data_IF_577323422980
#
_entry.id   IF_577323422980
#
_cell.length_a   1.000
_cell.length_b   1.000
_cell.length_c   1.000
_cell.angle_alpha   90.00
_cell.angle_beta   90.00
_cell.angle_gamma   90.00
#
_symmetry.space_group_name_H-M   'P 1'
#
loop_
_entity.id
_entity.type
_entity.pdbx_description
1 polymer ?
#
# COMPACT_ATOMS: atom_id res chain seq x y z
N UNK A 1 14.10 -66.02 4.67
CA UNK A 1 15.08 -64.76 4.24
C UNK A 1 13.43 -63.88 3.33
N UNK A 2 12.86 -62.49 3.90
CA UNK A 2 11.70 -62.25 3.58
C UNK A 2 12.38 -61.41 2.23
N UNK A 3 11.87 -61.38 1.34
CA UNK A 3 12.02 -60.87 0.41
C UNK A 3 11.87 -59.16 0.10
N UNK A 4 13.29 -58.79 0.08
CA UNK A 4 13.17 -57.14 0.25
C UNK A 4 12.12 -55.89 -1.07
N UNK A 5 11.53 -55.50 -0.31
CA UNK A 5 10.77 -54.79 -1.58
C UNK A 5 11.03 -54.03 -2.49
N UNK A 6 12.23 -53.28 -2.32
CA UNK A 6 12.92 -52.76 -3.45
C UNK A 6 14.01 -52.89 -3.91
N UNK A 7 14.62 -53.43 -5.04
CA UNK A 7 16.20 -53.46 -4.99
C UNK A 7 17.04 -52.74 -4.40
N UNK A 8 18.34 -53.01 -3.92
CA UNK A 8 19.32 -52.62 -3.09
C UNK A 8 20.39 -52.40 -4.14
N UNK A 9 20.58 -51.08 -4.42
CA UNK A 9 22.15 -50.89 -5.22
C UNK A 9 23.25 -51.36 -4.72
N UNK A 10 24.70 -51.34 -5.50
CA UNK A 10 25.74 -51.39 -4.75
C UNK A 10 25.80 -50.55 -4.04
N UNK A 11 25.85 -49.12 -4.31
CA UNK A 11 26.04 -47.91 -3.46
C UNK A 11 25.00 -47.95 -1.85
N UNK A 12 23.94 -48.83 -1.71
CA UNK A 12 23.31 -49.27 -0.30
C UNK A 12 22.12 -48.82 -0.19
N UNK A 13 22.10 -47.60 -1.36
CA UNK A 13 20.51 -47.61 -1.11
C UNK A 13 19.72 -48.39 -2.12
N UNK A 14 18.05 -48.39 -1.78
CA UNK A 14 16.97 -48.35 -1.90
C UNK A 14 16.42 -47.98 -3.04
N UNK A 15 16.32 -48.67 -4.75
CA UNK A 15 15.66 -48.27 -5.09
C UNK A 15 14.63 -49.02 -6.07
N UNK A 16 13.05 -47.85 -6.27
CA UNK A 16 12.03 -47.97 -6.92
C UNK A 16 11.98 -47.30 -8.85
N UNK A 17 12.02 -47.88 -9.47
CA UNK A 17 11.03 -47.23 -10.53
C UNK A 17 9.98 -47.37 -11.02
N UNK A 18 8.96 -46.33 -11.41
CA UNK A 18 7.88 -46.35 -11.60
C UNK A 18 7.86 -45.50 -13.25
N UNK A 19 6.65 -46.35 -13.51
CA UNK A 19 6.66 -45.13 -15.37
C UNK A 19 5.29 -44.60 -14.74
N UNK A 20 5.66 -42.64 -15.02
CA UNK A 20 4.53 -42.29 -14.10
C UNK A 20 3.85 -41.30 -15.63
N UNK A 21 3.08 -41.10 -15.80
CA UNK A 21 2.74 -40.36 -17.60
C UNK A 21 3.32 -40.56 -18.38
N UNK A 22 3.62 -42.03 -18.70
CA UNK A 22 4.90 -42.22 -19.64
C UNK A 22 6.32 -42.14 -19.22
N UNK A 23 6.68 -42.05 -18.63
CA UNK A 23 7.89 -41.27 -18.06
C UNK A 23 8.60 -42.35 -17.14
N UNK A 24 10.17 -42.71 -16.93
CA UNK A 24 10.45 -43.61 -16.10
C UNK A 24 10.42 -43.12 -14.86
N UNK A 25 10.03 -42.54 -13.86
CA UNK A 25 10.46 -42.21 -12.58
C UNK A 25 11.37 -43.23 -11.66
N UNK A 26 12.72 -42.91 -11.29
CA UNK A 26 13.73 -43.32 -9.83
C UNK A 26 13.61 -42.75 -8.90
N UNK A 27 13.05 -43.30 -8.02
CA UNK A 27 12.99 -43.29 -6.49
C UNK A 27 13.94 -43.72 -5.74
N UNK A 28 14.92 -43.43 -4.84
CA UNK A 28 16.13 -43.74 -4.00
C UNK A 28 15.96 -43.03 -2.87
N UNK A 29 16.26 -44.45 -1.53
CA UNK A 29 16.37 -44.02 -0.41
C UNK A 29 17.24 -45.22 0.43
N UNK A 30 17.79 -44.59 1.87
CA UNK A 30 18.57 -45.34 2.46
C UNK A 30 17.86 -46.74 3.05
N UNK A 31 16.53 -46.75 3.19
CA UNK A 31 15.43 -47.27 3.16
C UNK A 31 13.90 -47.81 2.56
N UNK A 32 13.90 -49.10 2.57
CA UNK A 32 12.30 -48.95 1.96
C UNK A 32 11.11 -48.02 2.16
N UNK A 33 11.23 -47.62 3.71
CA UNK A 33 10.14 -46.42 4.16
C UNK A 33 9.92 -45.33 3.54
N UNK A 34 11.70 -44.79 3.27
CA UNK A 34 11.99 -43.68 2.79
C UNK A 34 11.92 -43.87 1.14
N UNK A 35 11.94 -44.97 0.39
CA UNK A 35 11.37 -45.03 -1.01
C UNK A 35 9.68 -44.94 -0.92
N UNK A 36 8.98 -45.62 0.08
CA UNK A 36 7.41 -45.66 -0.10
C UNK A 36 6.80 -43.82 0.10
N UNK A 37 7.85 -43.41 0.97
CA UNK A 37 7.59 -41.83 1.27
C UNK A 37 7.69 -41.11 0.36
N UNK A 38 8.83 -41.42 -0.32
CA UNK A 38 9.09 -40.77 -1.74
C UNK A 38 7.80 -40.56 -2.83
N UNK A 39 7.58 -41.81 -3.12
CA UNK A 39 6.72 -42.50 -3.65
C UNK A 39 5.26 -41.30 -3.63
N UNK A 40 4.99 -41.74 -2.32
CA UNK A 40 3.90 -41.42 -1.84
C UNK A 40 3.49 -39.40 -1.96
N UNK A 41 4.64 -39.11 -1.96
CA UNK A 41 4.58 -37.64 -2.43
C UNK A 41 4.77 -37.12 -3.60
N UNK A 42 5.62 -38.33 -4.61
CA UNK A 42 5.53 -37.54 -5.78
C UNK A 42 4.47 -37.72 -6.00
N UNK A 43 2.97 -38.65 -6.27
CA UNK A 43 1.85 -39.09 -6.31
C UNK A 43 0.86 -37.77 -5.59
N UNK A 44 1.19 -37.30 -4.87
CA UNK A 44 0.81 -36.46 -4.26
C UNK A 44 0.86 -35.05 -5.05
N UNK A 45 2.11 -34.71 -4.77
CA UNK A 45 2.39 -33.72 -5.61
C UNK A 45 2.15 -34.07 -7.34
N UNK A 46 2.25 -34.91 -8.00
CA UNK A 46 1.65 -35.16 -9.25
C UNK A 46 0.16 -35.30 -9.48
N UNK A 47 -0.85 -35.53 -8.91
CA UNK A 47 -2.05 -35.36 -8.52
C UNK A 47 -2.84 -34.23 -8.29
N UNK A 48 -1.77 -33.42 -7.39
CA UNK A 48 -2.29 -32.21 -6.33
C UNK A 48 -1.57 -31.15 -6.50
N UNK A 49 -0.43 -31.18 -7.50
CA UNK A 49 0.22 -30.08 -7.32
C UNK A 49 1.14 -29.78 -6.29
N UNK A 50 2.14 -29.26 -6.20
CA UNK A 50 3.23 -28.48 -4.90
C UNK A 50 2.48 -28.22 -4.01
N UNK A 51 2.63 -28.12 -2.83
CA UNK A 51 2.20 -27.25 -1.58
C UNK A 51 2.24 -25.52 -2.25
N UNK A 52 0.93 -25.32 -1.25
CA UNK A 52 0.82 -23.27 -0.97
C UNK A 52 1.91 -22.66 -0.87
N UNK A 53 2.94 -23.29 0.08
CA UNK A 53 4.40 -22.18 0.82
C UNK A 53 5.32 -22.43 -0.23
N UNK A 54 5.60 -23.72 -0.94
CA UNK A 54 6.69 -23.53 -2.17
C UNK A 54 6.19 -22.91 -2.62
N UNK A 55 4.65 -22.82 -3.54
CA UNK A 55 4.62 -21.76 -4.36
C UNK A 55 4.57 -20.52 -4.17
N UNK A 56 4.23 -20.06 -3.32
CA UNK A 56 4.34 -18.74 -2.57
C UNK A 56 5.77 -18.28 -2.76
N UNK A 57 6.90 -19.26 -1.99
CA UNK A 57 8.33 -18.70 -2.19
C UNK A 57 8.79 -18.48 -3.54
N UNK A 58 8.59 -19.41 -4.15
CA UNK A 58 8.95 -19.01 -5.95
C UNK A 58 8.22 -18.22 -6.63
N UNK A 59 7.04 -17.40 -6.04
CA UNK A 59 6.52 -16.74 -6.29
C UNK A 59 7.19 -15.14 -5.61
N UNK A 60 7.71 -15.12 -5.03
CA UNK A 60 8.28 -14.09 -3.83
C UNK A 60 9.45 -13.79 -4.17
N UNK A 61 10.24 -14.66 -4.64
CA UNK A 61 11.50 -14.81 -5.17
C UNK A 61 11.65 -14.13 -6.85
N UNK A 62 10.67 -14.32 -7.76
CA UNK A 62 10.52 -13.71 -9.11
C UNK A 62 9.91 -12.41 -8.63
N UNK A 63 8.91 -12.44 -7.91
CA UNK A 63 8.18 -10.93 -7.89
C UNK A 63 9.05 -9.96 -7.16
N UNK A 64 9.87 -10.33 -5.94
CA UNK A 64 10.89 -9.09 -5.71
C UNK A 64 11.78 -8.55 -6.58
N UNK A 65 12.01 -9.37 -8.11
CA UNK A 65 13.16 -8.68 -8.94
C UNK A 65 12.00 -7.56 -9.69
N UNK A 66 10.80 -7.80 -9.98
CA UNK A 66 9.77 -7.54 -10.75
C UNK A 66 9.34 -5.71 -10.29
N UNK A 67 9.38 -5.70 -8.68
CA UNK A 67 8.74 -4.76 -7.59
C UNK A 67 9.43 -3.66 -7.23
N UNK A 68 9.10 -2.86 -7.17
CA UNK A 68 9.64 -1.51 -6.39
C UNK A 68 9.25 -2.05 -4.52
N UNK A 69 11.10 -1.98 -3.56
CA UNK A 69 10.89 -2.78 -2.41
C UNK A 69 9.32 -2.09 -1.20
N UNK A 70 9.26 -0.78 -1.68
CA UNK A 70 7.55 -0.48 -0.69
C UNK A 70 6.47 -2.13 -0.75
N UNK A 71 6.09 -2.37 -2.21
CA UNK A 71 5.68 -3.12 -2.89
C UNK A 71 5.73 -4.63 -2.18
N UNK A 72 7.47 -5.27 -2.23
CA UNK A 72 7.57 -6.11 -1.70
C UNK A 72 7.39 -6.00 -0.20
N UNK A 73 7.97 -5.04 0.81
CA UNK A 73 7.63 -5.42 1.94
C UNK A 73 5.46 -5.40 2.47
N UNK A 74 5.14 -4.87 1.65
CA UNK A 74 3.99 -5.09 1.73
C UNK A 74 3.18 -6.39 1.55
N UNK A 75 3.86 -7.13 0.37
CA UNK A 75 3.27 -8.52 -0.02
C UNK A 75 4.09 -8.98 1.04
N UNK A 76 5.03 -9.40 1.55
CA UNK A 76 6.05 -10.17 2.81
C UNK A 76 4.90 -10.21 3.77
N UNK A 77 4.06 -9.17 4.46
CA UNK A 77 2.89 -9.60 5.32
C UNK A 77 2.01 -10.53 4.75
N UNK A 78 1.37 -10.20 3.65
CA UNK A 78 0.08 -11.09 2.89
C UNK A 78 0.86 -12.05 2.84
N UNK A 79 1.97 -12.59 1.89
CA UNK A 79 2.67 -13.97 1.98
C UNK A 79 2.72 -14.64 2.96
N UNK A 80 3.05 -14.15 4.33
CA UNK A 80 3.62 -15.35 5.40
C UNK A 80 2.00 -15.59 6.05
N UNK A 81 0.94 -14.84 6.15
CA UNK A 81 -0.39 -14.90 6.57
C UNK A 81 -1.09 -15.68 5.57
N UNK A 82 -0.98 -15.85 4.29
CA UNK A 82 -0.95 -16.83 3.14
C UNK A 82 -0.52 -18.41 3.19
N UNK A 83 0.82 -18.31 4.00
CA UNK A 83 1.45 -19.58 4.09
C UNK A 83 0.68 -20.13 5.55
N UNK A 84 0.67 -19.62 6.22
CA UNK A 84 0.15 -20.15 7.34
C UNK A 84 -1.53 -20.67 7.40
N UNK A 85 -2.41 -19.98 6.16
CA UNK A 85 -3.77 -20.29 6.25
C UNK A 85 -3.56 -21.44 5.52
N UNK A 86 -2.89 -21.66 4.68
CA UNK A 86 -2.78 -22.62 3.21
C UNK A 86 -1.19 -23.45 3.23
N UNK A 87 -1.35 -24.45 3.83
CA UNK A 87 -0.36 -25.32 3.86
C UNK A 87 -0.60 -26.76 3.18
N UNK A 88 -1.47 -26.84 2.28
CA UNK A 88 -1.21 -28.39 1.57
C UNK A 88 -1.16 -27.86 0.10
N UNK A 89 -1.44 -28.96 -0.71
CA UNK A 89 -1.16 -29.01 -2.36
C UNK A 89 -2.14 -27.75 -2.87
N UNK A 90 -1.62 -27.05 -3.89
CA UNK A 90 -2.27 -25.94 -4.54
C UNK A 90 -3.50 -26.78 -5.06
N UNK A 91 -3.86 -28.08 -5.40
CA UNK A 91 -4.94 -28.69 -6.27
C UNK A 91 -6.21 -29.02 -5.53
N UNK A 92 -5.99 -28.61 -4.21
CA UNK A 92 -6.48 -29.01 -3.26
C UNK A 92 -6.92 -28.15 -2.43
N UNK A 93 -6.69 -26.71 -2.72
CA UNK A 93 -7.25 -25.24 -2.44
C UNK A 93 -8.40 -25.26 -3.55
N UNK A 94 -9.63 -24.64 -2.64
CA UNK A 94 -10.54 -24.80 -3.42
C UNK A 94 -11.19 -23.48 -3.14
N UNK A 95 -11.83 -22.70 -4.23
CA UNK A 95 -12.71 -21.55 -4.05
C UNK A 95 -13.26 -20.99 -2.34
N UNK A 96 -14.06 -22.03 -1.83
CA UNK A 96 -14.40 -22.30 -1.13
C UNK A 96 -13.72 -21.52 0.34
N UNK A 97 -12.56 -22.46 0.44
CA UNK A 97 -11.41 -22.37 0.83
C UNK A 97 -11.11 -21.20 1.31
N UNK A 98 -10.59 -20.32 0.35
CA UNK A 98 -10.41 -19.19 0.05
C UNK A 98 -11.32 -18.16 1.02
N UNK A 99 -12.85 -18.36 -0.25
CA UNK A 99 -13.95 -17.64 0.34
C UNK A 99 -13.90 -17.76 2.08
N UNK A 100 -13.81 -19.00 2.97
CA UNK A 100 -13.81 -19.06 3.89
C UNK A 100 -12.41 -18.49 5.33
N UNK A 101 -11.49 -18.19 3.99
CA UNK A 101 -10.44 -17.42 4.63
C UNK A 101 -10.33 -15.97 4.82
N UNK A 102 -11.52 -15.30 3.19
CA UNK A 102 -11.60 -13.77 3.00
C UNK A 102 -12.84 -13.80 4.54
N UNK A 103 -13.85 -14.53 4.54
CA UNK A 103 -14.92 -14.25 6.01
C UNK A 103 -14.23 -13.81 7.15
N UNK A 104 -13.23 -15.44 7.36
CA UNK A 104 -12.62 -14.98 8.97
C UNK A 104 -11.80 -13.51 8.83
N UNK A 105 -10.91 -13.42 7.82
CA UNK A 105 -10.32 -11.62 7.76
C UNK A 105 -11.36 -10.38 8.17
N UNK A 106 -12.57 -10.95 7.49
CA UNK A 106 -13.36 -9.70 7.69
C UNK A 106 -14.07 -10.13 8.82
N UNK A 107 -14.14 -10.56 9.61
CA UNK A 107 -14.66 -11.11 10.78
C UNK A 107 -13.80 -10.80 12.46
N UNK A 108 -12.49 -10.45 11.83
CA UNK A 108 -11.37 -10.05 12.36
C UNK A 108 -11.42 -8.77 12.25
N UNK A 109 -12.29 -8.11 11.71
CA UNK A 109 -12.09 -6.54 11.45
C UNK A 109 -10.87 -5.96 10.95
N UNK A 110 -10.55 -6.73 9.83
CA UNK A 110 -9.69 -6.21 8.72
C UNK A 110 -10.03 -5.43 7.72
N UNK A 111 -9.34 -3.78 7.53
CA UNK A 111 -10.10 -3.22 6.65
C UNK A 111 -10.43 -3.57 5.30
N UNK A 112 -11.10 -3.46 4.30
CA UNK A 112 -11.70 -4.09 2.90
C UNK A 112 -10.55 -3.52 1.87
N UNK A 113 -9.57 -2.69 2.20
CA UNK A 113 -7.91 -2.35 1.01
C UNK A 113 -7.22 -3.48 1.60
N UNK A 114 -7.00 -3.87 3.14
CA UNK A 114 -6.11 -5.41 3.66
C UNK A 114 -6.74 -6.43 2.81
N UNK A 115 -8.05 -6.58 2.78
CA UNK A 115 -8.91 -7.95 2.64
C UNK A 115 -8.52 -8.11 0.61
N UNK A 116 -8.66 -6.35 0.08
CA UNK A 116 -8.64 -6.88 -1.24
C UNK A 116 -6.97 -7.10 -1.70
N UNK A 117 -6.05 -6.33 -1.01
CA UNK A 117 -4.82 -6.40 -1.41
C UNK A 117 -4.51 -8.16 -1.16
N UNK A 118 -4.46 -8.88 0.06
CA UNK A 118 -4.96 -10.34 0.13
C UNK A 118 -5.32 -11.33 -0.91
N UNK A 119 -6.33 -10.84 -1.50
CA UNK A 119 -6.91 -11.51 -2.31
C UNK A 119 -5.84 -10.81 -3.64
N UNK A 120 -5.39 -10.00 -4.17
CA UNK A 120 -4.45 -9.89 -4.98
C UNK A 120 -3.37 -10.23 -5.72
N UNK A 121 -2.59 -11.00 -3.56
CA UNK A 121 -1.48 -11.81 -3.88
C UNK A 121 -2.07 -13.48 -4.13
N UNK A 122 -2.66 -13.23 -3.05
CA UNK A 122 -3.30 -14.52 -3.59
C UNK A 122 -3.51 -15.59 -5.03
N UNK A 123 -4.21 -14.04 -5.72
CA UNK A 123 -4.46 -14.47 -7.12
C UNK A 123 -3.35 -14.27 -7.90
N UNK A 124 -2.12 -13.69 -7.77
CA UNK A 124 -0.97 -13.97 -8.32
C UNK A 124 -0.20 -14.81 -7.95
N UNK A 125 0.03 -15.55 -7.09
CA UNK A 125 0.54 -16.74 -6.69
C UNK A 125 0.31 -18.06 -7.19
N UNK A 126 -1.32 -17.89 -6.85
CA UNK A 126 -1.88 -19.02 -7.95
C UNK A 126 -2.29 -18.27 -9.77
N UNK A 127 -2.04 -17.43 -10.17
CA UNK A 127 -1.47 -17.82 -11.50
C UNK A 127 0.00 -18.06 -11.35
N UNK A 128 1.00 -17.84 -10.86
CA UNK A 128 2.16 -18.66 -10.87
C UNK A 128 1.86 -20.22 -10.80
N UNK A 129 1.03 -20.86 -9.96
CA UNK A 129 0.92 -22.45 -9.59
C UNK A 129 0.28 -22.30 -11.47
N UNK A 130 -0.67 -22.01 -12.03
CA UNK A 130 -0.85 -22.64 -13.14
C UNK A 130 0.06 -22.24 -14.68
N UNK A 131 0.59 -21.42 -14.37
CA UNK A 131 1.78 -21.06 -15.62
C UNK A 131 3.30 -22.33 -14.89
N UNK A 132 3.33 -22.36 -13.64
CA UNK A 132 4.45 -23.86 -13.41
C UNK A 132 3.49 -24.70 -13.65
N UNK A 133 2.35 -24.89 -14.03
CA UNK A 133 1.40 -26.34 -14.43
C UNK A 133 0.86 -27.40 -13.24
N UNK A 134 1.61 -26.67 -11.85
CA UNK A 134 0.81 -27.42 -10.82
C UNK A 134 -0.85 -27.62 -10.67
N UNK A 135 -1.63 -26.55 -11.07
CA UNK A 135 -3.08 -26.35 -11.54
C UNK A 135 -3.19 -25.61 -12.55
N UNK A 136 -4.32 -26.39 -13.07
CA UNK A 136 -5.21 -25.63 -14.74
C UNK A 136 -6.04 -24.76 -14.52
N UNK A 137 -6.56 -24.51 -13.25
CA UNK A 137 -7.61 -23.42 -13.09
C UNK A 137 -7.07 -22.23 -11.78
N UNK A 138 -7.05 -21.04 -11.87
CA UNK A 138 -6.79 -20.08 -10.84
C UNK A 138 -7.85 -20.13 -9.66
N UNK A 139 -8.08 -21.10 -8.16
CA UNK A 139 -8.96 -20.67 -7.59
C UNK A 139 -9.98 -19.81 -7.39
N UNK A 140 -9.03 -18.54 -7.69
CA UNK A 140 -9.18 -16.98 -6.76
C UNK A 140 -10.41 -16.11 -7.65
N UNK A 141 -10.04 -16.44 -8.62
CA UNK A 141 -11.07 -15.72 -10.02
C UNK A 141 -12.85 -15.53 -9.49
N UNK A 142 -12.82 -16.23 -9.18
CA UNK A 142 -14.44 -16.19 -8.60
C UNK A 142 -14.55 -15.60 -6.99
N UNK A 143 -13.33 -15.33 -6.74
CA UNK A 143 -13.51 -14.93 -4.95
C UNK A 143 -13.39 -13.63 -4.90
N UNK A 144 -14.69 -12.87 -4.52
CA UNK A 144 -14.80 -11.29 -4.04
C UNK A 144 -14.79 -11.09 -2.79
N UNK A 145 -14.57 -10.08 -2.39
CA UNK A 145 -14.44 -9.74 -0.63
C UNK A 145 -16.09 -9.00 -0.52
N UNK A 146 -16.57 -9.31 0.51
CA UNK A 146 -18.04 -9.06 1.06
C UNK A 146 -18.23 -7.46 0.50
N UNK A 147 -19.09 -6.74 0.24
CA UNK A 147 -19.89 -5.37 0.02
C UNK A 147 -19.81 -4.62 1.23
N UNK A 148 -19.34 -3.35 1.35
CA UNK A 148 -19.43 -2.68 2.72
C UNK A 148 -18.71 -3.07 3.46
N UNK A 149 -17.56 -3.59 3.67
CA UNK A 149 -16.37 -3.91 4.27
C UNK A 149 -15.93 -2.30 4.69
N UNK A 150 -15.48 -2.14 6.25
CA UNK A 150 -14.89 -0.86 6.41
C UNK A 150 -14.29 -0.27 5.25
N UNK A 151 -14.29 0.97 5.38
CA UNK A 151 -13.11 1.54 4.42
C UNK A 151 -12.39 2.61 5.36
N UNK A 152 -11.26 2.40 5.25
CA UNK A 152 -10.34 3.85 5.72
C UNK A 152 -10.54 4.89 4.98
N UNK A 153 -11.47 5.74 4.90
CA UNK A 153 -11.84 7.05 3.52
C UNK A 153 -10.57 8.29 4.25
N UNK A 154 -9.80 8.70 3.69
CA UNK A 154 -8.74 10.16 3.88
C UNK A 154 -9.62 10.87 4.09
N UNK A 155 -10.64 11.43 4.32
CA UNK A 155 -11.38 12.36 4.11
C UNK A 155 -10.16 13.78 4.10
N UNK A 156 -10.43 15.32 3.50
CA UNK A 156 -10.50 16.47 3.47
C UNK A 156 -10.53 16.94 4.77
N UNK A 157 -9.64 18.05 5.04
CA UNK A 157 -9.81 18.51 6.51
C UNK A 157 -11.35 19.18 6.31
N UNK A 158 -11.52 19.39 7.82
CA UNK A 158 -12.59 20.45 7.64
C UNK A 158 -12.61 21.93 7.70
N UNK A 159 -12.88 22.88 7.06
CA UNK A 159 -12.65 24.19 7.60
C UNK A 159 -12.01 24.45 8.58
N UNK A 160 -12.53 24.39 9.77
CA UNK A 160 -11.79 24.87 10.97
C UNK A 160 -10.61 23.74 11.17
N UNK A 161 -10.15 22.51 10.53
CA UNK A 161 -9.55 22.23 10.48
C UNK A 161 -8.10 22.55 9.72
N UNK A 162 -8.85 22.83 8.38
CA UNK A 162 -8.10 23.96 7.51
C UNK A 162 -7.54 25.17 7.99
N UNK A 163 -8.07 26.08 8.62
CA UNK A 163 -8.36 27.32 9.41
C UNK A 163 -6.76 27.34 10.35
N UNK A 164 -7.00 25.82 11.23
CA UNK A 164 -6.00 25.90 12.27
C UNK A 164 -4.55 25.40 11.67
N UNK A 165 -4.32 25.02 10.70
CA UNK A 165 -3.28 24.61 9.45
C UNK A 165 -2.94 25.96 9.20
N UNK A 166 -3.77 26.80 8.58
CA UNK A 166 -3.08 27.96 8.10
C UNK A 166 -2.96 29.02 8.98
N UNK A 167 -3.30 28.96 10.61
CA UNK A 167 -2.85 29.89 11.71
C UNK A 167 -1.96 29.15 12.21
N UNK A 168 -1.14 28.19 12.71
CA UNK A 168 -0.31 27.65 12.85
C UNK A 168 1.11 27.31 12.64
N UNK A 169 1.35 27.71 10.87
CA UNK A 169 2.57 27.30 10.18
C UNK A 169 4.13 27.81 10.86
N UNK A 170 3.83 29.27 11.21
CA UNK A 170 4.81 29.77 12.32
C UNK A 170 4.88 29.55 13.72
N UNK A 171 3.76 29.28 14.01
CA UNK A 171 3.64 28.79 15.71
C UNK A 171 4.52 27.79 16.26
N UNK A 172 4.42 26.62 15.40
CA UNK A 172 3.86 25.60 15.54
C UNK A 172 5.58 24.85 15.14
N UNK A 173 5.89 24.02 15.75
CA UNK A 173 7.14 23.16 14.96
C UNK A 173 6.32 22.16 13.70
N UNK A 174 6.96 22.19 12.29
CA UNK A 174 6.89 21.64 11.21
C UNK A 174 5.28 22.02 10.93
N UNK A 175 4.46 23.68 10.86
CA UNK A 175 3.54 23.90 10.63
C UNK A 175 3.77 24.06 8.82
N UNK A 176 5.31 24.63 8.94
CA UNK A 176 5.58 25.44 7.28
C UNK A 176 4.98 23.78 6.94
N UNK A 177 5.19 22.78 7.09
CA UNK A 177 4.97 21.44 6.45
C UNK A 177 3.70 20.89 5.98
N UNK A 178 3.01 21.29 7.04
CA UNK A 178 1.95 20.98 7.17
C UNK A 178 0.87 21.97 5.66
N UNK A 179 1.37 23.12 5.78
CA UNK A 179 1.16 24.56 4.80
C UNK A 179 1.47 24.37 3.59
N UNK A 180 2.53 23.57 3.43
CA UNK A 180 3.04 22.94 2.48
C UNK A 180 2.13 22.06 1.50
N UNK A 181 2.16 21.52 2.04
CA UNK A 181 0.55 19.98 2.20
C UNK A 181 -0.37 20.42 1.29
N UNK A 182 -0.96 21.48 1.86
CA UNK A 182 -2.23 22.02 2.04
C UNK A 182 -2.24 22.87 0.80
N UNK A 183 -1.57 23.84 0.31
CA UNK A 183 -1.06 24.72 -0.55
C UNK A 183 -0.43 24.29 -1.90
N UNK A 184 0.37 23.46 -1.72
CA UNK A 184 0.63 22.57 -3.26
C UNK A 184 0.56 21.33 -3.14
N UNK A 185 -0.01 20.76 -2.49
CA UNK A 185 -1.00 19.64 -2.59
C UNK A 185 0.54 18.33 -2.50
N UNK A 186 1.51 18.29 -2.56
CA UNK A 186 2.74 17.27 -2.63
C UNK A 186 2.14 16.53 -1.74
N UNK A 187 2.98 15.35 -2.24
CA UNK A 187 3.00 13.64 -1.66
C UNK A 187 4.11 14.37 -0.17
N UNK A 188 4.13 13.74 0.72
CA UNK A 188 4.98 13.51 1.52
C UNK A 188 6.26 13.77 1.16
N UNK A 189 6.68 12.84 0.52
CA UNK A 189 8.12 11.90 0.53
C UNK A 189 8.98 13.22 -0.48
N UNK A 190 7.73 13.86 -1.51
CA UNK A 190 8.54 15.00 -2.15
C UNK A 190 8.94 16.19 -1.28
N UNK A 191 8.12 16.47 -0.48
CA UNK A 191 7.99 17.76 0.65
C UNK A 191 9.14 17.56 1.38
N UNK A 192 9.16 16.08 1.91
CA UNK A 192 10.40 16.40 2.55
C UNK A 192 12.04 16.39 1.94
N UNK A 193 11.88 16.00 -0.01
CA UNK A 193 12.99 16.43 -0.21
C UNK A 193 13.25 17.22 -0.79
N UNK A 194 12.49 18.76 -0.73
CA UNK A 194 12.34 19.91 -1.11
C UNK A 194 13.80 20.62 -0.25
N UNK A 195 14.24 21.40 -1.35
CA UNK A 195 15.52 22.16 -0.44
C UNK A 195 15.20 23.86 -0.94
N UNK A 196 15.39 24.74 -0.49
CA UNK A 196 15.03 26.34 -0.85
C UNK A 196 16.00 26.55 -2.37
N UNK A 197 16.84 25.49 -2.93
CA UNK A 197 17.21 25.71 -4.33
C UNK A 197 16.12 25.34 -5.40
N UNK A 198 15.25 24.58 -4.82
CA UNK A 198 13.66 24.23 -5.58
C UNK A 198 12.84 25.02 -5.80
N UNK A 199 13.01 26.11 -4.99
CA UNK A 199 11.75 27.57 -4.61
C UNK A 199 12.00 28.55 -5.66
N UNK A 200 11.62 28.44 -7.11
CA UNK A 200 11.78 29.55 -8.27
C UNK A 200 10.75 30.64 -7.27
N UNK A 201 11.08 31.29 -6.72
CA UNK A 201 10.24 32.93 -6.67
C UNK A 201 10.08 33.96 -7.77
N UNK A 202 10.70 34.02 -8.74
CA UNK A 202 10.77 34.84 -9.98
C UNK A 202 10.05 34.46 -10.61
N UNK A 203 9.85 32.87 -11.53
CA UNK A 203 9.05 32.19 -12.01
C UNK A 203 7.76 32.22 -10.99
N UNK A 204 7.65 32.05 -9.80
CA UNK A 204 6.63 31.60 -8.92
C UNK A 204 6.16 30.42 -8.81
N UNK A 205 7.11 29.17 -8.53
CA UNK A 205 7.05 27.81 -9.00
C UNK A 205 7.70 27.02 -8.00
N UNK A 206 7.30 25.88 -7.38
CA UNK A 206 7.86 24.76 -6.95
C UNK A 206 8.25 23.89 -7.70
N UNK A 207 9.53 23.71 -7.88
CA UNK A 207 10.55 22.53 -8.80
C UNK A 207 9.86 20.80 -8.16
N UNK A 208 9.44 19.95 -8.55
CA UNK A 208 9.50 18.76 -7.90
C UNK A 208 10.34 17.95 -8.75
N UNK A 209 11.24 17.46 -8.41
CA UNK A 209 12.18 16.48 -9.35
C UNK A 209 12.91 15.24 -8.70
N UNK A 210 12.04 15.51 -7.09
CA UNK A 210 12.68 13.96 -6.75
C UNK A 210 11.98 14.05 -4.94
N UNK A 211 11.94 12.67 -4.79
CA UNK A 211 11.22 12.03 -3.17
C UNK A 211 11.62 11.49 -2.39
N UNK A 212 11.99 11.63 -1.53
CA UNK A 212 12.56 10.16 -0.04
C UNK A 212 11.69 9.07 -0.14
N UNK A 213 12.62 7.95 -0.37
CA UNK A 213 11.52 6.62 -0.01
C UNK A 213 12.26 6.24 1.12
N UNK A 214 10.75 5.95 2.38
CA UNK A 214 10.92 5.39 2.80
C UNK A 214 11.08 3.81 2.93
N UNK A 215 10.80 2.82 1.96
CA UNK A 215 10.55 1.50 2.07
C UNK A 215 12.07 0.76 2.25
N UNK A 216 12.96 1.70 2.58
CA UNK A 216 14.16 0.70 2.93
C UNK A 216 14.45 0.75 4.64
N UNK A 217 13.00 0.80 5.81
CA UNK A 217 13.86 1.13 6.82
C UNK A 217 13.41 2.83 7.59
N UNK A 218 14.07 2.88 8.67
CA UNK A 218 14.35 4.33 8.95
C UNK A 218 15.19 5.57 8.56
N UNK A 219 15.81 5.71 7.89
CA UNK A 219 17.05 5.92 6.95
C UNK A 219 16.04 5.67 5.53
N UNK A 220 15.49 7.05 5.16
CA UNK A 220 15.19 7.77 3.57
C UNK A 220 16.24 7.61 2.26
N UNK A 221 16.15 6.49 1.07
CA UNK A 221 16.66 7.01 0.01
C UNK A 221 16.07 8.61 -0.57
N UNK A 222 17.07 8.72 -1.24
CA UNK A 222 16.61 10.12 -2.09
C UNK A 222 16.45 9.52 -3.63
N UNK A 223 15.40 9.55 -4.35
CA UNK A 223 14.96 9.32 -5.64
C UNK A 223 14.67 10.76 -6.70
N UNK A 224 15.44 10.45 -7.54
CA UNK A 224 14.85 11.32 -8.94
C UNK A 224 13.84 10.23 -9.25
N UNK A 225 13.31 11.11 -9.85
CA UNK A 225 12.31 10.85 -10.73
C UNK A 225 12.85 9.70 -12.04
N UNK A 226 12.90 8.73 -12.47
CA UNK A 226 13.44 8.40 -13.51
C UNK A 226 12.35 7.25 -14.44
N UNK A 227 11.21 7.05 -13.93
CA UNK A 227 10.02 6.43 -14.52
C UNK A 227 8.37 6.69 -15.19
N UNK A 228 8.74 7.81 -14.62
CA UNK A 228 7.01 8.75 -15.18
C UNK A 228 7.25 9.95 -15.80
N UNK A 229 6.64 10.61 -16.94
CA UNK A 229 6.93 11.99 -16.92
C UNK A 229 6.28 12.79 -16.08
N UNK A 230 4.90 12.22 -15.15
CA UNK A 230 3.77 13.11 -14.24
C UNK A 230 4.52 12.80 -12.84
N UNK A 231 5.90 12.50 -12.25
CA UNK A 231 7.09 12.63 -11.59
C UNK A 231 7.51 14.12 -11.42
N UNK A 232 8.15 14.89 -12.24
CA UNK A 232 8.87 15.68 -12.90
C UNK A 232 7.73 17.20 -13.05
N UNK A 233 7.78 18.14 -12.39
CA UNK A 233 6.84 18.94 -12.31
C UNK A 233 6.98 20.32 -11.77
N UNK A 234 5.99 21.27 -12.32
CA UNK A 234 6.32 22.53 -11.19
C UNK A 234 5.21 22.94 -11.00
N UNK A 235 4.82 23.42 -9.17
CA UNK A 235 3.79 23.73 -8.88
C UNK A 235 3.39 24.81 -8.61
N UNK A 236 2.71 25.78 -8.53
CA UNK A 236 2.32 27.16 -8.14
C UNK A 236 2.89 27.32 -6.80
N UNK A 237 3.80 28.33 -6.84
CA UNK A 237 4.15 28.91 -5.54
C UNK A 237 3.33 30.16 -4.77
N UNK A 238 2.37 29.47 -4.39
CA UNK A 238 1.06 30.44 -4.16
C UNK A 238 1.48 31.17 -3.28
N UNK A 239 0.85 33.05 -2.80
CA UNK A 239 0.90 33.73 -2.11
C UNK A 239 1.48 32.96 -0.39
N UNK A 240 0.24 32.47 0.19
CA UNK A 240 0.74 32.05 1.44
C UNK A 240 1.89 31.43 1.72
N UNK A 241 2.23 30.45 0.71
CA UNK A 241 4.17 29.72 0.73
C UNK A 241 5.16 30.85 0.58
N UNK A 242 4.97 31.39 -0.51
CA UNK A 242 5.85 32.58 -0.83
C UNK A 242 5.72 33.47 0.55
N UNK A 243 4.87 33.69 1.19
CA UNK A 243 5.46 34.82 2.49
C UNK A 243 5.57 33.89 3.84
N UNK A 244 5.10 32.58 3.89
CA UNK A 244 6.03 31.69 5.01
C UNK A 244 7.08 31.11 4.42
N UNK A 245 7.85 31.19 2.94
CA UNK A 245 9.11 29.81 3.10
C UNK A 245 10.20 31.48 3.26
N UNK A 246 11.22 31.29 4.19
CA UNK A 246 12.34 31.91 4.02
C UNK A 246 12.60 32.39 2.72
N UNK A 247 13.83 33.86 2.51
CA UNK A 247 14.19 34.07 0.95
C UNK A 247 15.36 33.84 0.67
N UNK A 248 16.37 33.58 1.48
CA UNK A 248 17.61 33.27 1.81
C UNK A 248 18.61 32.24 2.35
N UNK A 249 18.04 31.01 2.01
CA UNK A 249 18.42 29.89 3.01
C UNK A 249 19.22 29.04 1.65
N UNK A 250 20.06 28.01 2.25
CA UNK A 250 20.39 26.59 1.75
C UNK A 250 20.83 25.40 2.12
N UNK A 251 20.02 24.86 1.32
CA UNK A 251 19.41 23.29 1.74
C UNK A 251 18.68 22.54 1.88
N UNK A 252 17.85 21.73 2.76
CA UNK A 252 16.77 21.04 2.96
C UNK A 252 15.75 22.20 3.64
N UNK A 253 14.96 22.21 3.14
CA UNK A 253 13.65 22.66 3.34
C UNK A 253 13.35 22.18 5.31
N UNK A 254 13.22 20.95 5.25
CA UNK A 254 12.91 19.93 6.33
C UNK A 254 14.01 19.40 6.64
N UNK A 255 15.15 20.15 7.34
CA UNK A 255 15.79 18.95 7.33
C UNK A 255 15.96 18.07 8.99
N UNK A 256 16.08 17.08 8.87
CA UNK A 256 16.40 16.37 10.35
C UNK A 256 17.33 16.78 11.76
N UNK A 257 17.88 15.61 12.58
CA UNK A 257 17.79 16.26 13.81
C UNK A 257 19.79 16.53 13.72
N UNK A 258 20.47 15.91 12.43
CA UNK A 258 21.79 15.61 11.99
C UNK A 258 22.07 16.73 10.59
N UNK A 259 20.66 17.39 10.40
CA UNK A 259 20.98 18.11 9.14
C UNK A 259 20.69 17.58 7.81
N UNK A 260 20.73 16.39 8.30
CA UNK A 260 20.30 15.58 6.91
C UNK A 260 18.85 15.36 6.68
N UNK A 261 18.41 14.23 5.87
CA UNK A 261 17.00 13.70 5.72
C UNK A 261 16.26 13.12 6.88
N UNK A 262 15.08 13.62 6.83
CA UNK A 262 14.68 13.24 8.12
C UNK A 262 14.30 11.94 8.33
N UNK A 263 14.49 11.00 9.39
CA UNK A 263 14.39 9.85 9.46
C UNK A 263 12.75 9.46 9.97
N UNK A 264 12.32 8.41 9.43
CA UNK A 264 10.76 7.52 9.36
C UNK A 264 10.36 7.52 10.69
N UNK A 265 10.91 7.26 11.83
CA UNK A 265 10.46 7.65 12.96
C UNK A 265 10.48 8.57 13.32
N UNK A 266 11.22 9.86 12.93
CA UNK A 266 11.50 11.32 13.57
C UNK A 266 10.65 11.87 12.54
N UNK A 267 9.70 11.74 11.31
CA UNK A 267 8.71 12.48 10.85
C UNK A 267 7.34 12.27 11.69
N UNK A 268 7.01 11.03 12.07
CA UNK A 268 6.17 10.30 12.71
C UNK A 268 6.25 11.00 14.15
N UNK A 269 7.11 11.01 14.90
CA UNK A 269 7.12 11.73 16.32
C UNK A 269 6.33 13.24 15.65
N UNK A 270 7.55 14.25 15.15
CA UNK A 270 7.01 15.70 14.82
C UNK A 270 6.15 15.90 14.26
N UNK A 271 5.42 14.91 13.33
CA UNK A 271 4.15 15.09 12.62
C UNK A 271 2.50 14.42 14.13
N UNK A 272 3.20 13.97 14.54
CA UNK A 272 2.37 13.33 16.15
C UNK A 272 2.21 14.68 17.05
N UNK A 273 3.54 15.15 17.64
CA UNK A 273 3.54 16.88 18.41
C UNK A 273 3.39 17.53 17.78
N UNK A 274 3.31 18.24 16.05
CA UNK A 274 2.47 19.07 15.45
C UNK A 274 1.02 19.14 15.64
N UNK A 275 0.16 18.19 15.47
CA UNK A 275 -0.75 17.80 15.69
C UNK A 275 -1.78 17.97 17.00
N UNK A 276 -0.85 17.36 17.89
CA UNK A 276 -1.06 17.67 19.46
C UNK A 276 -1.33 19.24 19.43
N UNK A 277 0.12 19.91 19.25
CA UNK A 277 -0.01 21.36 19.38
C UNK A 277 -0.68 22.40 18.98
N UNK A 278 -0.90 21.59 17.92
CA UNK A 278 -2.20 22.31 16.85
C UNK A 278 -3.69 22.27 17.20
N UNK A 279 -4.00 21.29 18.12
CA UNK A 279 -5.45 21.04 18.75
C UNK A 279 -5.85 19.88 17.47
N UNK A 280 -5.08 18.82 16.78
CA UNK A 280 -5.85 18.14 15.86
C UNK A 280 -5.87 16.58 16.09
N UNK A 281 -5.05 16.50 17.13
CA UNK A 281 -5.17 15.37 17.85
C UNK A 281 -6.06 15.03 18.75
N UNK A 282 -6.93 13.51 19.12
CA UNK A 282 -8.02 13.15 19.58
C UNK A 282 -7.43 12.13 20.52
N UNK A 283 -8.28 12.47 21.77
CA UNK A 283 -8.17 11.98 22.96
C UNK A 283 -9.40 10.92 23.50
N UNK A 284 -9.35 9.67 23.06
CA UNK A 284 -10.29 8.26 22.85
C UNK A 284 -10.03 7.46 24.35
N UNK A 285 -11.11 6.80 24.79
CA UNK A 285 -11.28 5.62 25.53
C UNK A 285 -11.87 4.57 25.07
N UNK A 286 -10.86 3.96 25.21
CA UNK A 286 -11.03 2.38 24.12
C UNK A 286 -12.36 1.42 25.04
N UNK A 287 -12.80 0.59 24.84
CA UNK A 287 -13.85 -0.12 25.51
C UNK A 287 -13.41 -0.95 26.68
N UNK A 288 -11.78 -0.70 26.52
CA UNK A 288 -11.02 -1.55 27.81
C UNK A 288 -10.73 -0.56 28.40
N UNK A 289 -10.89 0.68 28.67
CA UNK A 289 -11.08 1.75 29.83
C UNK A 289 -9.41 2.82 29.71
N UNK A 290 -8.41 2.18 28.49
CA UNK A 290 -7.81 3.05 28.17
C UNK A 290 -7.63 4.37 27.57
N UNK A 291 -6.91 5.00 28.06
CA UNK A 291 -6.89 6.48 27.29
C UNK A 291 -5.58 6.31 25.80
N UNK A 292 -6.38 6.45 24.36
CA UNK A 292 -5.27 6.62 23.59
C UNK A 292 -5.60 8.09 22.79
N UNK A 293 -4.57 8.46 22.65
CA UNK A 293 -4.47 9.81 21.57
C UNK A 293 -4.15 8.77 20.16
N UNK A 294 -5.32 9.35 19.34
CA UNK A 294 -5.43 9.21 17.80
C UNK A 294 -5.13 10.85 17.24
N UNK A 295 -4.32 10.44 16.00
CA UNK A 295 -3.94 11.37 15.28
C UNK A 295 -4.82 10.70 13.39
N UNK A 296 -5.73 11.23 13.50
CA UNK A 296 -6.78 10.91 12.08
C UNK A 296 -6.50 12.29 11.27
N UNK A 297 -5.81 13.30 11.41
CA UNK A 297 -5.34 14.12 10.31
C UNK A 297 -3.42 13.71 10.00
N UNK A 298 -3.64 12.89 8.76
CA UNK A 298 -2.17 12.79 8.02
C UNK A 298 -1.80 13.58 6.93
N UNK A 299 -0.36 13.45 6.90
CA UNK A 299 0.07 14.72 5.62
C UNK A 299 -0.53 14.35 3.85
N UNK A 300 -1.44 12.95 4.12
CA UNK A 300 -2.18 13.03 2.87
C UNK A 300 -3.43 13.30 3.11
N UNK A 301 -3.94 13.78 4.19
CA UNK A 301 -5.72 14.45 4.54
C UNK A 301 -5.42 15.55 3.68
N UNK A 302 -3.89 16.49 3.84
CA UNK A 302 -3.76 17.61 3.51
C UNK A 302 -3.84 18.19 2.45
N UNK A 303 -3.34 17.03 1.62
CA UNK A 303 -2.76 17.05 -0.05
C UNK A 303 -4.59 16.69 -0.45
N UNK A 304 -4.95 15.50 -0.13
CA UNK A 304 -6.70 15.83 -0.04
C UNK A 304 -7.16 17.18 -0.09
N UNK A 305 -7.00 17.73 1.02
CA UNK A 305 -7.87 18.85 1.07
C UNK A 305 -7.55 20.06 -0.32
N UNK A 306 -6.12 20.19 -0.81
CA UNK A 306 -5.71 20.22 -1.71
C UNK A 306 -6.03 20.27 -2.92
N UNK A 307 -6.59 18.91 -3.10
CA UNK A 307 -7.64 18.85 -4.40
C UNK A 307 -8.92 19.38 -4.59
N UNK A 308 -9.64 19.36 -2.95
CA UNK A 308 -10.97 20.17 -2.96
C UNK A 308 -10.84 21.10 -3.13
N UNK A 309 -9.76 22.05 -3.12
CA UNK A 309 -9.57 23.45 -3.14
C UNK A 309 -9.47 23.77 -4.54
N UNK A 310 -8.52 23.16 -5.19
CA UNK A 310 -8.60 23.10 -6.65
C UNK A 310 -9.88 22.92 -7.38
N UNK A 311 -11.11 21.90 -6.73
CA UNK A 311 -12.21 21.60 -7.71
C UNK A 311 -13.04 22.96 -7.26
N UNK A 312 -12.62 23.74 -6.02
CA UNK A 312 -13.38 24.72 -5.37
C UNK A 312 -12.99 26.21 -6.47
N UNK A 313 -12.02 25.83 -6.81
CA UNK A 313 -10.98 27.16 -7.48
C UNK A 313 -11.30 27.09 -9.14
N UNK A 314 -12.23 25.96 -9.58
CA UNK A 314 -12.81 26.02 -10.18
C UNK A 314 -12.22 25.36 -11.71
N UNK A 315 -10.53 24.46 -11.00
CA UNK A 315 -9.84 24.18 -11.41
C UNK A 315 -10.56 22.59 -12.62
N UNK A 316 -10.28 22.75 -13.74
CA UNK A 316 -10.80 20.89 -14.19
C UNK A 316 -9.61 19.86 -13.97
N UNK A 317 -9.80 18.87 -14.33
CA UNK A 317 -9.54 17.59 -13.54
C UNK A 317 -8.38 17.38 -14.02
N UNK A 318 -8.01 17.74 -15.42
CA UNK A 318 -7.10 17.53 -16.07
C UNK A 318 -5.62 18.75 -15.59
N UNK A 319 -6.39 19.90 -14.82
CA UNK A 319 -5.56 20.88 -14.47
C UNK A 319 -4.82 20.71 -13.20
N UNK A 320 -5.89 20.12 -12.55
CA UNK A 320 -5.15 19.56 -11.02
C UNK A 320 -4.25 18.46 -10.90
N UNK A 321 -4.67 17.66 -11.88
CA UNK A 321 -3.83 16.26 -12.36
C UNK A 321 -2.41 16.49 -12.61
N UNK A 322 -2.38 17.47 -13.41
CA UNK A 322 -0.71 18.19 -13.91
C UNK A 322 -0.28 18.62 -12.38
N UNK A 323 -1.00 19.93 -11.83
CA UNK A 323 -0.53 19.81 -10.72
C UNK A 323 -0.10 18.74 -9.28
N UNK A 324 -0.99 18.20 -9.50
CA UNK A 324 -0.73 16.70 -7.92
C UNK A 324 0.25 16.16 -8.67
N UNK A 325 1.05 15.92 -9.78
CA UNK A 325 1.44 14.58 -10.57
C UNK A 325 1.07 13.56 -10.24
N UNK A 326 -0.41 13.67 -10.44
CA UNK A 326 -1.31 12.42 -10.74
C UNK A 326 -1.91 11.56 -12.16
N UNK A 327 -2.70 10.97 -12.34
CA UNK A 327 -3.73 10.66 -13.78
C UNK A 327 -5.13 11.71 -12.88
N UNK A 328 -5.73 11.95 -14.03
CA UNK A 328 -7.16 12.12 -13.99
C UNK A 328 -8.24 11.48 -13.02
N UNK A 329 -8.02 10.14 -13.46
CA UNK A 329 -8.53 8.90 -12.81
C UNK A 329 -8.17 8.57 -11.07
N UNK A 330 -7.41 8.92 -10.88
CA UNK A 330 -7.15 9.06 -9.60
C UNK A 330 -7.55 10.21 -9.05
N UNK A 331 -8.04 11.52 -9.69
CA UNK A 331 -8.76 12.66 -8.76
C UNK A 331 -9.66 12.68 -9.25
N UNK A 332 -10.49 11.96 -10.04
CA UNK A 332 -11.81 11.55 -10.31
C UNK A 332 -12.67 11.24 -9.23
N UNK A 333 -12.12 9.95 -8.30
CA UNK A 333 -12.66 9.62 -7.05
C UNK A 333 -13.17 10.83 -6.30
N UNK A 334 -12.25 12.22 -6.13
CA UNK A 334 -12.73 13.24 -5.09
C UNK A 334 -13.52 14.04 -5.58
N UNK A 335 -13.41 14.38 -6.88
CA UNK A 335 -14.00 15.05 -8.31
C UNK A 335 -15.72 14.75 -7.71
N UNK A 336 -15.11 13.39 -8.23
CA UNK A 336 -17.10 12.95 -8.25
C UNK A 336 -17.78 12.75 -6.53
N UNK A 337 -17.16 12.96 -5.62
CA UNK A 337 -18.00 13.30 -4.42
C UNK A 337 -18.49 14.81 -4.19
N UNK A 338 -17.31 15.48 -4.33
CA UNK A 338 -17.25 17.08 -4.48
C UNK A 338 -18.44 17.11 -5.17
N UNK A 339 -19.11 16.59 -6.77
CA UNK A 339 -20.54 16.77 -6.98
C UNK A 339 -21.51 16.14 -6.91
N UNK A 340 -21.15 15.38 -6.34
CA UNK A 340 -21.95 14.43 -5.81
C UNK A 340 -22.86 15.28 -4.27
N UNK A 341 -21.94 16.04 -3.45
CA UNK A 341 -22.14 16.93 -2.44
C UNK A 341 -22.24 18.50 -2.36
N UNK A 342 -22.28 18.87 -3.48
CA UNK A 342 -22.57 19.87 -4.66
C UNK A 342 -24.04 20.01 -5.01
N UNK A 343 -24.35 18.95 -5.68
CA UNK A 343 -25.74 19.04 -5.97
C UNK A 343 -26.74 18.25 -5.21
N UNK A 344 -26.26 17.60 -3.93
CA UNK A 344 -27.41 17.40 -3.06
C UNK A 344 -27.27 18.84 -1.74
N UNK A 345 -26.39 19.50 -1.46
CA UNK A 345 -26.76 20.92 -0.96
C UNK A 345 -27.88 22.02 -1.99
N UNK A 346 -27.39 21.38 -3.20
CA UNK A 346 -28.33 22.69 -4.08
C UNK A 346 -29.22 21.77 -3.82
N UNK A 347 -30.06 21.11 -4.03
CA UNK A 347 -31.22 19.88 -3.85
C UNK A 347 -31.71 20.43 -2.71
N UNK A 348 -31.17 20.40 -1.55
CA UNK A 348 -31.55 21.01 0.26
C UNK A 348 -31.90 22.35 -0.20
N UNK A 349 -31.09 23.14 -0.44
CA UNK A 349 -31.36 25.00 -0.52
C UNK A 349 -32.73 25.00 -1.45
N UNK A 350 -32.87 24.53 -2.65
CA UNK A 350 -34.10 24.57 -3.30
C UNK A 350 -35.37 24.27 -2.70
N UNK A 351 -35.23 22.96 -2.00
CA UNK A 351 -36.10 22.35 -1.10
C UNK A 351 -36.74 22.83 -0.20
N UNK A 352 -35.64 23.81 0.75
CA UNK A 352 -35.83 24.43 1.56
C UNK A 352 -36.74 25.81 1.18
N UNK A 353 -35.97 26.45 0.22
CA UNK A 353 -36.48 27.56 -0.45
C UNK A 353 -38.27 27.20 -0.96
N UNK A 354 -38.90 25.93 -1.46
CA UNK A 354 -39.61 25.77 -1.71
C UNK A 354 -40.62 25.54 -1.01
N UNK A 355 -40.23 24.61 0.07
CA UNK A 355 -40.60 24.29 1.51
C UNK A 355 -41.23 25.49 2.25
N UNK A 356 -40.55 26.21 2.27
CA UNK A 356 -40.70 27.99 2.77
C UNK A 356 -42.21 28.94 2.50
N UNK A 357 -42.67 28.47 1.03
CA UNK A 357 -43.65 28.93 0.50
C UNK A 357 -44.79 28.32 0.57
#
# INVERSE_FOLDING_TARGET
MAKKKYYQRPDGLFEAIRVIKGKRVAFRGHSCREVDRKIAEYHETTKHGRTFPVIADEWEEEHEQKVGEASRENYKYAVRRLKDAFTGSVGNIRPLDIKRYISRMEAQGYAGSTVRKELSVLRMIFAHAVLAGDIDVNPVTEVHPSRGLPRTTREALTEAQEAIVRESWDKIPFGLFALLLLFAGLRRGEALALTYADIDRKAGIIHINKKLNYAYGETPRLEGWTKTENGMRDVPLLKPLADAIPDYHVGLLFPGKDGGYMRKGEIRRTWQRYCREAGLAETVTTDAGETVTKYPITPHCLRHSFATICYEAGLDIRQAAKIFGDTPEVLDEVYTHLREDRQRSAADKLTAYFGAV
#
